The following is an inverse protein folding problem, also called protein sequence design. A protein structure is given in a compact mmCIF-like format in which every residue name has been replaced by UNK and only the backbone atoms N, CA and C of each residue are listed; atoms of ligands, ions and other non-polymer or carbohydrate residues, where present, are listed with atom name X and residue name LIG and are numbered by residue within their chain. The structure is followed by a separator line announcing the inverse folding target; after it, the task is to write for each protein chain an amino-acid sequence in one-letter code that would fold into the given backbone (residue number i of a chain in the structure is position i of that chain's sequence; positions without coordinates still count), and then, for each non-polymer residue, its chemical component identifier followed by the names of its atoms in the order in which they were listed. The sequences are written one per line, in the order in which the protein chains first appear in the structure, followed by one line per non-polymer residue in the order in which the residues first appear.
data_IF_732449176700
#
_entry.id   IF_732449176700
#
_cell.length_a   1.000
_cell.length_b   1.000
_cell.length_c   1.000
_cell.angle_alpha   90.00
_cell.angle_beta   90.00
_cell.angle_gamma   90.00
#
_symmetry.space_group_name_H-M   'P 1'
#
loop_
_entity.id
_entity.type
_entity.pdbx_description
1 polymer ?
#
# COMPACT_ATOMS: atom_id res chain seq x y z
N UNK A 1 79.61 159.14 -20.12
CA UNK A 1 78.52 159.63 -19.44
C UNK A 1 77.26 158.44 -19.96
N UNK A 2 78.03 157.62 -21.45
CA UNK A 2 76.58 156.87 -21.64
C UNK A 2 76.91 155.95 -21.43
N UNK A 3 78.06 154.98 -21.20
CA UNK A 3 77.99 153.62 -21.34
C UNK A 3 77.69 152.95 -19.87
N UNK A 4 77.54 153.48 -18.79
CA UNK A 4 76.19 153.67 -17.38
C UNK A 4 75.05 153.00 -17.88
N UNK A 5 74.53 153.77 -18.90
CA UNK A 5 72.99 153.41 -19.46
C UNK A 5 72.70 152.01 -20.20
N UNK A 6 74.04 151.58 -20.78
CA UNK A 6 74.29 150.39 -21.58
C UNK A 6 74.04 149.27 -20.51
N UNK A 7 75.03 149.30 -19.27
CA UNK A 7 75.23 148.77 -18.85
C UNK A 7 73.94 148.13 -17.85
N UNK A 8 73.34 149.46 -17.53
CA UNK A 8 72.06 149.42 -16.54
C UNK A 8 71.11 148.60 -17.69
N UNK A 9 70.61 148.89 -18.74
CA UNK A 9 69.65 147.97 -19.64
C UNK A 9 70.31 146.71 -19.66
N UNK A 10 71.37 146.49 -19.79
CA UNK A 10 72.10 145.12 -20.10
C UNK A 10 71.88 143.83 -18.60
N UNK A 11 71.89 145.25 -17.77
CA UNK A 11 71.81 144.38 -16.32
C UNK A 11 70.11 144.25 -16.36
N UNK A 12 69.57 145.14 -16.48
CA UNK A 12 67.98 145.00 -16.39
C UNK A 12 66.97 143.95 -17.39
N UNK A 13 67.60 143.87 -18.36
CA UNK A 13 67.47 142.63 -19.15
C UNK A 13 68.02 141.07 -18.69
N UNK A 14 69.50 141.37 -17.98
CA UNK A 14 69.79 139.90 -17.29
C UNK A 14 69.22 140.06 -15.88
N UNK A 15 68.76 141.03 -15.21
CA UNK A 15 67.54 140.86 -14.13
C UNK A 15 66.42 140.19 -14.52
N UNK A 16 65.78 140.74 -15.68
CA UNK A 16 64.59 140.07 -16.04
C UNK A 16 65.18 138.23 -16.67
N UNK A 17 65.97 138.26 -17.09
CA UNK A 17 65.92 136.66 -17.37
C UNK A 17 66.65 135.76 -16.66
N UNK A 18 67.07 136.27 -15.41
CA UNK A 18 67.28 135.70 -14.39
C UNK A 18 65.76 135.32 -13.28
N UNK A 19 64.78 136.04 -13.56
CA UNK A 19 63.46 135.72 -13.19
C UNK A 19 62.73 134.97 -13.85
N UNK A 20 62.92 135.01 -15.00
CA UNK A 20 62.19 134.00 -15.99
C UNK A 20 62.66 132.55 -15.86
N UNK A 21 64.09 132.61 -15.69
CA UNK A 21 64.67 131.39 -15.08
C UNK A 21 64.31 130.92 -13.86
N UNK A 22 64.17 131.53 -12.80
CA UNK A 22 63.91 131.41 -11.69
C UNK A 22 62.17 131.01 -11.93
N UNK A 23 61.58 130.93 -12.57
CA UNK A 23 60.23 130.78 -12.17
C UNK A 23 60.23 129.57 -13.39
N UNK A 24 60.95 129.71 -14.02
CA UNK A 24 61.10 128.36 -15.05
C UNK A 24 61.56 126.75 -13.89
N UNK A 25 63.02 126.84 -13.27
CA UNK A 25 63.20 126.69 -12.25
C UNK A 25 62.02 125.87 -11.39
N UNK A 26 61.05 127.03 -10.58
CA UNK A 26 60.41 126.59 -9.89
C UNK A 26 58.97 125.58 -10.07
N UNK A 27 58.86 125.92 -11.67
CA UNK A 27 57.85 125.42 -12.48
C UNK A 27 58.17 123.73 -12.71
N UNK A 28 59.01 123.66 -13.64
CA UNK A 28 60.22 122.73 -13.51
C UNK A 28 60.47 121.76 -12.35
N UNK A 29 60.44 121.98 -10.56
CA UNK A 29 60.59 122.21 -9.71
C UNK A 29 58.93 121.45 -9.38
N UNK A 30 58.58 121.74 -9.78
CA UNK A 30 56.60 121.64 -9.33
C UNK A 30 56.21 120.33 -10.08
N UNK A 31 56.22 120.45 -11.58
CA UNK A 31 56.55 119.70 -12.46
C UNK A 31 57.15 118.13 -11.79
N UNK A 32 58.23 118.54 -11.89
CA UNK A 32 59.15 116.83 -11.13
C UNK A 32 58.40 116.69 -9.55
N UNK A 33 58.13 117.30 -9.11
CA UNK A 33 57.26 116.87 -8.10
C UNK A 33 55.84 116.43 -8.51
N UNK A 34 55.84 116.62 -9.33
CA UNK A 34 54.45 116.07 -9.75
C UNK A 34 54.79 114.87 -10.38
N UNK A 35 55.53 114.49 -11.34
CA UNK A 35 56.19 113.66 -11.62
C UNK A 35 56.61 112.50 -10.67
N UNK A 36 57.08 112.79 -9.86
CA UNK A 36 57.59 112.03 -8.56
C UNK A 36 56.96 111.03 -8.01
N UNK A 37 55.57 112.31 -7.64
CA UNK A 37 54.35 111.61 -6.90
C UNK A 37 53.65 111.10 -8.20
N UNK A 38 52.74 110.79 -9.19
CA UNK A 38 52.72 110.24 -10.14
C UNK A 38 53.30 108.71 -10.24
N UNK A 39 54.42 108.90 -10.34
CA UNK A 39 55.51 107.88 -10.71
C UNK A 39 55.45 107.31 -9.06
N UNK A 40 55.31 107.81 -8.30
CA UNK A 40 55.25 106.84 -7.52
C UNK A 40 54.05 105.95 -6.40
N UNK A 41 53.24 106.72 -7.15
CA UNK A 41 50.90 106.06 -7.20
C UNK A 41 51.63 104.54 -8.26
N UNK A 42 52.11 105.04 -9.43
CA UNK A 42 52.22 103.91 -10.23
C UNK A 42 52.96 103.02 -9.99
N UNK A 43 54.04 103.26 -9.72
CA UNK A 43 55.37 102.09 -8.43
C UNK A 43 53.99 101.02 -7.31
N UNK A 44 53.16 102.44 -6.64
CA UNK A 44 52.57 101.32 -5.65
C UNK A 44 51.81 100.53 -6.44
N UNK A 45 50.80 101.36 -7.19
CA UNK A 45 49.99 100.06 -7.93
C UNK A 45 50.43 99.02 -8.58
N UNK A 46 51.65 99.19 -9.49
CA UNK A 46 52.70 97.82 -10.18
C UNK A 46 52.83 96.93 -8.99
N UNK A 47 53.30 97.29 -7.90
CA UNK A 47 53.43 96.24 -6.68
C UNK A 47 52.19 95.70 -6.14
N UNK A 48 51.02 96.56 -5.92
CA UNK A 48 49.90 95.70 -5.10
C UNK A 48 49.20 95.29 -6.57
N UNK A 49 49.09 95.20 -8.34
CA UNK A 49 49.07 94.49 -8.94
C UNK A 49 49.61 93.40 -9.06
N UNK A 50 51.07 93.38 -8.78
CA UNK A 50 51.78 92.09 -8.77
C UNK A 50 51.70 91.46 -7.35
N UNK A 51 50.96 91.62 -6.17
CA UNK A 51 50.36 90.90 -5.29
C UNK A 51 49.44 90.35 -5.59
N UNK A 52 48.38 91.34 -6.17
CA UNK A 52 47.11 90.42 -6.55
C UNK A 52 47.60 89.31 -7.53
N UNK A 53 48.65 89.70 -8.76
CA UNK A 53 49.00 88.11 -9.71
C UNK A 53 49.43 87.05 -8.94
N UNK A 54 50.40 87.14 -8.39
CA UNK A 54 51.23 86.38 -7.04
C UNK A 54 50.02 85.72 -6.23
N UNK A 55 48.79 86.05 -6.04
CA UNK A 55 47.83 85.67 -5.40
C UNK A 55 46.93 84.72 -6.19
N UNK A 56 46.80 85.01 -7.43
CA UNK A 56 45.93 84.60 -8.28
C UNK A 56 46.60 83.27 -8.60
N UNK A 57 48.11 83.13 -9.02
CA UNK A 57 48.99 82.00 -9.49
C UNK A 57 49.03 81.01 -7.97
N UNK A 58 48.89 81.40 -7.07
CA UNK A 58 48.51 80.56 -5.72
C UNK A 58 47.55 80.00 -5.98
N UNK A 59 46.15 80.47 -6.50
CA UNK A 59 45.15 80.16 -5.70
C UNK A 59 44.80 79.01 -6.96
N UNK A 60 45.42 79.29 -8.53
CA UNK A 60 45.29 78.74 -9.43
C UNK A 60 46.10 77.21 -9.10
N UNK A 61 46.95 77.53 -8.09
CA UNK A 61 47.85 76.37 -7.81
C UNK A 61 46.96 75.35 -7.04
N UNK A 62 46.47 76.07 -5.92
CA UNK A 62 46.04 75.15 -4.99
C UNK A 62 44.02 74.59 -5.58
N UNK A 63 43.49 75.12 -6.83
CA UNK A 63 42.77 74.54 -7.60
C UNK A 63 42.84 73.65 -8.42
N UNK A 64 44.40 73.73 -8.97
CA UNK A 64 44.67 72.22 -9.68
C UNK A 64 44.86 71.49 -8.83
N UNK A 65 44.82 71.56 -7.74
CA UNK A 65 45.36 70.56 -6.70
C UNK A 65 44.75 69.76 -6.05
N UNK A 66 42.86 70.20 -5.61
CA UNK A 66 42.10 70.12 -5.49
C UNK A 66 41.57 69.53 -6.74
N UNK A 67 40.78 70.24 -7.77
CA UNK A 67 41.01 69.13 -9.14
C UNK A 67 41.71 68.21 -8.93
N UNK A 68 43.20 67.85 -9.01
CA UNK A 68 44.04 66.79 -8.79
C UNK A 68 42.96 65.93 -8.04
N UNK A 69 43.20 66.37 -6.58
CA UNK A 69 42.18 65.26 -5.30
C UNK A 69 41.35 64.74 -5.30
N UNK A 70 40.13 65.75 -6.34
CA UNK A 70 38.88 65.29 -6.67
C UNK A 70 38.76 64.11 -7.79
N UNK A 71 39.73 64.24 -8.75
CA UNK A 71 39.73 63.49 -9.88
C UNK A 71 40.63 62.40 -9.28
N UNK A 72 41.34 61.82 -7.97
CA UNK A 72 41.42 60.71 -7.50
C UNK A 72 40.86 59.99 -6.74
N UNK A 73 40.03 60.66 -6.09
CA UNK A 73 38.88 60.46 -4.80
C UNK A 73 37.57 59.84 -5.79
N UNK A 74 37.35 60.46 -7.25
CA UNK A 74 36.56 59.92 -7.97
C UNK A 74 37.01 58.75 -8.71
N UNK A 75 38.01 58.16 -8.87
CA UNK A 75 38.54 56.79 -9.62
C UNK A 75 38.40 56.37 -8.37
N UNK A 76 38.72 56.89 -6.97
CA UNK A 76 38.65 55.44 -5.94
C UNK A 76 37.26 55.34 -5.25
N UNK A 77 36.56 56.36 -5.66
CA UNK A 77 34.88 56.01 -5.48
C UNK A 77 34.72 54.53 -6.73
N UNK A 78 34.56 55.06 -7.68
CA UNK A 78 34.07 54.25 -9.01
C UNK A 78 35.23 53.07 -8.87
N UNK A 79 36.59 52.99 -8.11
CA UNK A 79 37.37 51.64 -8.22
C UNK A 79 35.88 50.83 -6.69
N UNK A 80 36.08 51.38 -5.63
CA UNK A 80 35.01 50.75 -5.05
C UNK A 80 33.78 50.51 -5.36
N UNK A 81 32.72 51.27 -6.14
CA UNK A 81 31.77 50.83 -6.81
C UNK A 81 32.02 49.63 -7.55
N UNK A 82 32.94 49.44 -8.34
CA UNK A 82 33.18 47.75 -9.11
C UNK A 82 33.88 46.80 -8.63
N UNK A 83 34.40 47.11 -7.05
CA UNK A 83 34.54 46.06 -6.26
C UNK A 83 33.57 45.58 -5.74
N UNK A 84 32.21 46.54 -5.02
CA UNK A 84 31.33 45.99 -4.40
C UNK A 84 30.50 45.39 -5.21
N UNK A 85 30.23 46.02 -6.76
CA UNK A 85 29.33 45.08 -7.87
C UNK A 85 29.68 43.94 -8.12
N UNK A 86 31.17 43.48 -7.66
CA UNK A 86 31.53 42.34 -7.99
C UNK A 86 31.46 41.66 -6.62
N UNK A 87 31.35 41.91 -5.37
CA UNK A 87 31.20 41.32 -3.98
C UNK A 87 29.78 40.94 -4.16
N UNK A 88 28.96 41.51 -4.83
CA UNK A 88 27.51 41.33 -4.76
C UNK A 88 26.70 40.40 -5.59
N UNK A 89 27.66 40.50 -6.41
CA UNK A 89 27.59 39.26 -7.93
C UNK A 89 27.95 37.57 -7.51
N UNK A 90 29.20 37.69 -6.58
CA UNK A 90 29.94 36.56 -6.06
C UNK A 90 29.20 35.97 -4.70
N UNK A 91 28.35 36.63 -3.68
CA UNK A 91 27.60 36.80 -2.61
C UNK A 91 25.58 36.11 -3.44
N UNK A 92 25.59 36.92 -4.83
CA UNK A 92 24.29 36.44 -5.97
C UNK A 92 24.64 34.84 -5.83
N UNK A 93 26.04 34.69 -6.76
CA UNK A 93 25.84 32.95 -6.78
C UNK A 93 26.26 32.36 -5.81
N UNK A 94 27.17 32.98 -4.28
CA UNK A 94 27.12 31.76 -3.67
C UNK A 94 25.68 31.67 -2.72
N UNK A 95 24.97 32.45 -3.02
CA UNK A 95 23.71 32.63 -2.49
C UNK A 95 22.35 31.35 -3.10
N UNK A 96 22.61 31.48 -4.75
CA UNK A 96 21.86 30.11 -5.34
C UNK A 96 22.82 28.87 -5.37
N UNK A 97 24.24 29.18 -5.37
CA UNK A 97 24.52 27.37 -4.96
C UNK A 97 23.81 27.21 -3.56
N UNK A 98 24.36 27.63 -2.77
CA UNK A 98 23.97 27.24 -1.23
C UNK A 98 22.12 27.23 -1.21
N UNK A 99 21.21 27.56 -1.87
CA UNK A 99 19.58 27.07 -2.03
C UNK A 99 20.08 25.93 -2.96
N UNK A 100 20.53 25.65 -4.02
CA UNK A 100 20.22 24.19 -4.67
C UNK A 100 20.79 23.54 -4.09
N UNK A 101 22.14 23.71 -3.34
CA UNK A 101 22.63 22.15 -2.43
C UNK A 101 21.87 21.86 -0.77
N UNK A 102 21.05 22.83 -1.07
CA UNK A 102 19.98 22.75 0.65
C UNK A 102 19.07 21.58 -0.46
N UNK A 103 18.50 21.86 -1.27
CA UNK A 103 17.16 21.64 -2.59
C UNK A 103 17.83 19.76 -2.49
N UNK A 104 18.29 19.84 -3.13
CA UNK A 104 19.53 18.61 -3.29
C UNK A 104 19.72 17.91 -2.11
N UNK A 105 19.98 18.12 -0.98
CA UNK A 105 19.82 17.61 0.21
C UNK A 105 18.59 17.20 1.07
N UNK A 106 17.44 18.04 0.71
CA UNK A 106 16.07 17.73 1.27
C UNK A 106 15.73 17.11 -0.23
N UNK A 107 15.57 16.92 -1.05
CA UNK A 107 15.26 16.35 -2.32
C UNK A 107 16.06 14.63 -2.07
N UNK A 108 17.15 14.60 -1.95
CA UNK A 108 17.74 13.12 -0.83
C UNK A 108 17.27 12.47 -0.02
N UNK A 109 17.32 13.62 1.46
CA UNK A 109 16.41 13.35 1.89
C UNK A 109 15.22 12.49 2.36
N UNK A 110 14.61 13.26 1.58
CA UNK A 110 12.81 12.68 1.21
C UNK A 110 12.74 11.38 0.34
N UNK A 111 13.66 11.29 -0.70
CA UNK A 111 13.51 10.07 -1.72
C UNK A 111 14.27 8.60 -0.16
N UNK A 112 15.53 8.85 0.17
CA UNK A 112 15.98 7.91 1.56
C UNK A 112 15.00 7.54 2.38
N UNK A 113 14.20 8.79 2.92
CA UNK A 113 13.02 8.24 3.82
C UNK A 113 11.80 7.52 3.12
N UNK A 114 11.19 8.01 2.18
CA UNK A 114 10.63 7.25 1.27
C UNK A 114 10.80 6.03 0.99
N UNK A 115 11.97 5.56 0.34
CA UNK A 115 12.73 4.51 0.40
C UNK A 115 12.97 3.37 1.52
N UNK A 116 13.06 4.12 2.59
CA UNK A 116 12.71 3.46 4.00
C UNK A 116 11.58 2.97 4.07
N UNK A 117 10.38 3.56 4.19
CA UNK A 117 8.69 3.64 4.31
C UNK A 117 8.38 2.97 3.44
N UNK A 118 8.85 2.62 2.48
CA UNK A 118 8.25 1.77 1.36
C UNK A 118 8.68 0.19 1.66
N UNK A 119 10.24 0.45 2.23
CA UNK A 119 10.90 -0.74 2.16
C UNK A 119 9.54 -1.76 4.08
N UNK A 120 9.96 -0.74 4.80
CA UNK A 120 8.68 -1.26 6.07
C UNK A 120 7.50 -1.58 5.75
N UNK A 121 6.69 -0.70 4.98
CA UNK A 121 5.46 -0.93 4.26
C UNK A 121 5.52 -2.42 3.26
N UNK A 122 6.67 -2.97 3.09
CA UNK A 122 6.59 -4.61 2.29
C UNK A 122 6.61 -5.09 3.65
N UNK A 123 7.45 -5.13 4.48
CA UNK A 123 7.94 -6.01 5.63
C UNK A 123 6.56 -5.73 6.60
N UNK A 124 5.69 -4.59 6.20
CA UNK A 124 4.82 -4.91 7.48
C UNK A 124 3.32 -6.05 6.42
N UNK A 125 3.13 -5.56 5.21
CA UNK A 125 2.39 -6.78 4.57
C UNK A 125 2.91 -8.09 4.46
N UNK A 126 4.00 -8.27 4.31
CA UNK A 126 4.74 -9.55 4.35
C UNK A 126 4.65 -10.28 5.37
N UNK A 127 4.65 -9.64 6.56
CA UNK A 127 4.10 -10.12 7.97
C UNK A 127 2.60 -10.15 8.20
N UNK A 128 1.67 -9.56 7.73
CA UNK A 128 0.60 -9.19 7.90
C UNK A 128 -0.19 -10.55 6.65
N UNK A 129 0.63 -10.97 5.63
CA UNK A 129 0.32 -12.32 4.58
C UNK A 129 0.26 -13.51 5.63
N UNK A 130 1.54 -13.41 6.24
CA UNK A 130 2.47 -14.68 7.25
C UNK A 130 1.04 -14.66 8.25
N UNK A 131 0.31 -13.75 9.18
CA UNK A 131 -0.27 -13.86 9.91
C UNK A 131 -1.40 -14.32 9.70
N UNK A 132 -2.18 -13.87 8.25
CA UNK A 132 -3.29 -14.34 8.08
C UNK A 132 -3.38 -16.37 7.44
N UNK A 133 -1.97 -16.55 6.98
CA UNK A 133 -1.60 -17.87 7.01
C UNK A 133 -1.88 -18.68 8.02
N UNK A 134 -0.56 -18.10 9.08
CA UNK A 134 -0.56 -19.46 10.25
C UNK A 134 -1.95 -18.97 10.84
N UNK A 135 -2.75 -18.03 10.75
CA UNK A 135 -4.03 -17.72 11.60
C UNK A 135 -4.97 -18.67 10.50
N UNK A 136 -5.28 -19.26 9.26
CA UNK A 136 -5.68 -20.29 8.37
C UNK A 136 -4.97 -21.57 9.13
N UNK A 137 -3.58 -21.58 9.51
CA UNK A 137 -3.44 -23.15 9.38
C UNK A 137 -3.47 -23.34 10.52
N UNK A 138 -3.98 -22.31 11.42
CA UNK A 138 -4.14 -22.81 13.12
C UNK A 138 -5.88 -23.01 13.15
N UNK A 139 -6.50 -22.46 12.60
CA UNK A 139 -8.04 -22.88 12.31
C UNK A 139 -8.25 -24.49 11.65
N UNK A 140 -7.22 -24.49 10.78
CA UNK A 140 -7.54 -25.76 10.07
C UNK A 140 -6.84 -26.93 11.28
N UNK A 141 -6.08 -26.76 11.76
CA UNK A 141 -5.44 -28.11 12.83
C UNK A 141 -6.24 -27.98 14.06
N UNK A 142 -6.96 -26.53 14.25
CA UNK A 142 -7.72 -26.97 15.46
C UNK A 142 -9.36 -27.74 15.11
N UNK A 143 -9.49 -27.78 13.38
CA UNK A 143 -10.89 -28.29 13.31
C UNK A 143 -10.48 -29.22 13.08
N UNK A 144 -9.17 -30.41 12.84
CA UNK A 144 -8.66 -31.57 12.20
C UNK A 144 -9.20 -31.89 13.66
N UNK A 145 -8.73 -31.56 14.88
CA UNK A 145 -7.99 -32.15 16.41
C UNK A 145 -9.60 -31.87 16.83
N UNK A 146 -10.58 -31.43 16.40
CA UNK A 146 -11.90 -31.39 16.73
C UNK A 146 -12.96 -32.38 16.10
N UNK A 147 -12.39 -32.51 14.68
CA UNK A 147 -13.16 -33.83 14.53
C UNK A 147 -12.46 -35.13 14.66
N UNK A 148 -11.39 -35.12 14.98
CA UNK A 148 -10.65 -36.89 15.46
C UNK A 148 -11.44 -36.81 17.00
N UNK A 149 -11.47 -35.99 17.90
CA UNK A 149 -12.27 -35.87 19.09
C UNK A 149 -13.60 -36.09 19.16
N UNK A 150 -14.54 -36.12 18.06
CA UNK A 150 -15.31 -36.41 18.09
C UNK A 150 -15.56 -37.66 17.62
N UNK A 151 -15.06 -38.40 16.53
CA UNK A 151 -14.55 -39.47 16.13
C UNK A 151 -14.35 -40.68 17.66
N UNK A 152 -13.11 -40.16 18.05
CA UNK A 152 -12.81 -40.95 19.25
C UNK A 152 -14.21 -41.06 20.28
N UNK A 153 -14.83 -39.99 20.58
CA UNK A 153 -16.01 -40.05 21.66
C UNK A 153 -17.30 -40.82 21.34
N UNK A 154 -17.30 -40.52 19.84
CA UNK A 154 -18.48 -41.61 19.36
C UNK A 154 -17.91 -43.33 19.04
N UNK A 155 -16.83 -43.53 19.06
CA UNK A 155 -15.82 -44.52 19.13
C UNK A 155 -16.15 -44.83 20.68
N UNK A 156 -16.02 -44.53 21.67
CA UNK A 156 -15.80 -44.82 22.97
C UNK A 156 -17.16 -45.21 23.45
N UNK A 157 -17.83 -44.23 22.66
CA UNK A 157 -19.85 -44.28 23.20
C UNK A 157 -19.98 -45.75 22.48
N UNK A 158 -20.04 -45.76 21.54
CA UNK A 158 -20.85 -47.47 21.11
C UNK A 158 -19.65 -47.87 21.34
N UNK A 159 -18.49 -48.19 21.50
CA UNK A 159 -17.89 -49.62 22.75
C UNK A 159 -18.37 -49.77 24.19
N UNK A 160 -18.87 -48.22 24.73
CA UNK A 160 -19.76 -48.39 25.96
C UNK A 160 -21.26 -49.37 25.67
N UNK A 161 -22.11 -48.87 25.32
CA UNK A 161 -23.02 -49.51 24.64
C UNK A 161 -22.72 -50.57 24.23
N UNK A 162 -21.86 -51.38 23.59
CA UNK A 162 -21.86 -52.76 23.31
C UNK A 162 -21.30 -53.42 24.55
N UNK A 163 -20.81 -52.81 25.28
CA UNK A 163 -20.13 -53.20 26.60
C UNK A 163 -21.81 -53.59 27.66
N UNK A 164 -22.77 -52.56 27.35
CA UNK A 164 -23.63 -52.59 28.26
C UNK A 164 -24.71 -53.48 27.95
N UNK A 165 -24.97 -53.92 26.74
CA UNK A 165 -25.56 -54.96 26.24
C UNK A 165 -25.31 -56.34 26.70
N UNK A 166 -23.96 -56.14 26.70
CA UNK A 166 -23.32 -57.73 27.06
C UNK A 166 -23.40 -57.76 28.50
N UNK A 167 -23.57 -56.85 29.11
CA UNK A 167 -23.76 -57.17 30.36
C UNK A 167 -25.09 -57.42 30.84
N UNK A 168 -26.06 -56.57 29.92
CA UNK A 168 -27.75 -57.29 30.04
C UNK A 168 -27.97 -58.39 30.07
N UNK A 169 -27.21 -58.48 28.50
CA UNK A 169 -27.51 -60.31 28.82
C UNK A 169 -26.77 -61.73 29.42
N UNK A 170 -25.98 -61.14 30.10
CA UNK A 170 -24.85 -61.91 30.58
C UNK A 170 -25.83 -62.15 32.11
N UNK A 171 -26.51 -60.71 32.37
CA UNK A 171 -27.48 -60.93 33.83
C UNK A 171 -29.18 -61.31 33.94
N UNK A 172 -29.20 -61.32 32.44
CA UNK A 172 -30.52 -61.99 32.05
C UNK A 172 -30.26 -64.03 31.91
N UNK A 173 -28.97 -64.31 31.17
CA UNK A 173 -28.26 -66.06 31.78
C UNK A 173 -28.07 -65.96 33.19
N UNK A 174 -27.38 -64.80 34.35
CA UNK A 174 -27.59 -65.55 35.44
C UNK A 174 -28.78 -65.07 36.28
N UNK A 175 -29.83 -64.58 35.89
CA UNK A 175 -31.34 -64.82 36.42
C UNK A 175 -32.35 -66.14 35.98
N UNK A 176 -31.87 -66.79 34.85
CA UNK A 176 -32.14 -67.83 33.70
C UNK A 176 -31.88 -68.83 34.71
N UNK A 177 -30.33 -69.14 35.42
CA UNK A 177 -29.54 -69.79 36.13
C UNK A 177 -30.06 -70.20 37.26
N UNK A 178 -30.28 -68.88 38.05
CA UNK A 178 -31.46 -68.75 39.13
C UNK A 178 -32.56 -69.02 39.61
N UNK A 179 -33.33 -68.67 38.42
CA UNK A 179 -34.55 -69.70 38.38
C UNK A 179 -34.70 -70.79 38.14
N UNK A 180 -33.91 -71.87 37.98
CA UNK A 180 -33.50 -73.30 37.07
C UNK A 180 -33.07 -73.86 38.61
N UNK A 181 -32.06 -73.30 39.01
CA UNK A 181 -31.85 -73.33 41.00
C UNK A 181 -32.97 -73.70 41.70
N UNK A 182 -33.61 -72.40 41.61
CA UNK A 182 -34.88 -72.49 42.38
C UNK A 182 -36.03 -73.57 42.40
N UNK A 183 -36.52 -73.62 41.28
CA UNK A 183 -37.30 -74.26 40.19
C UNK A 183 -36.73 -75.77 40.75
N UNK A 184 -35.51 -76.41 40.67
CA UNK A 184 -35.15 -77.33 41.44
C UNK A 184 -34.89 -77.64 43.10
N UNK A 185 -34.45 -76.45 43.71
CA UNK A 185 -35.13 -76.67 45.36
C UNK A 185 -36.56 -76.95 45.55
N UNK A 186 -37.80 -76.45 45.09
CA UNK A 186 -38.78 -76.20 45.22
C UNK A 186 -39.55 -78.03 44.76
N UNK A 187 -38.53 -78.60 43.79
CA UNK A 187 -39.37 -79.59 43.82
C UNK A 187 -38.56 -80.87 44.69
N UNK A 188 -37.64 -80.24 45.27
CA UNK A 188 -36.84 -81.53 46.37
C UNK A 188 -37.74 -81.31 47.65
N UNK A 189 -38.50 -80.18 47.46
CA UNK A 189 -39.39 -79.73 48.91
C UNK A 189 -40.28 -80.17 48.48
N UNK A 190 -41.24 -80.28 47.28
CA UNK A 190 -42.06 -80.98 47.35
C UNK A 190 -42.53 -82.39 47.25
N UNK A 191 -41.03 -83.13 46.82
CA UNK A 191 -41.05 -84.49 46.96
C UNK A 191 -40.49 -85.14 48.20
N UNK A 192 -40.53 -83.72 49.61
CA UNK A 192 -39.81 -84.32 50.84
C UNK A 192 -41.64 -84.15 51.64
N UNK A 193 -42.35 -83.16 51.11
CA UNK A 193 -43.27 -82.26 51.84
C UNK A 193 -44.90 -82.64 51.96
N UNK A 194 -45.25 -84.58 51.51
CA UNK A 194 -46.38 -85.08 50.62
C UNK A 194 -47.14 -85.40 52.19
N UNK A 195 -48.18 -84.37 52.64
CA UNK A 195 -49.18 -84.04 53.61
C UNK A 195 -50.08 -83.57 53.50
N UNK A 196 -49.91 -82.02 53.26
CA UNK A 196 -50.68 -81.05 53.33
C UNK A 196 -51.78 -80.55 52.12
N UNK A 197 -51.92 -81.29 51.20
CA UNK A 197 -52.11 -81.03 49.91
C UNK A 197 -53.56 -80.46 49.46
N UNK A 198 -54.49 -80.68 49.95
CA UNK A 198 -55.71 -80.04 48.88
C UNK A 198 -56.21 -78.34 49.87
N UNK A 199 -55.90 -77.64 50.77
CA UNK A 199 -56.12 -76.38 51.15
C UNK A 199 -54.83 -75.87 50.53
N UNK A 200 -53.51 -76.72 50.72
CA UNK A 200 -52.60 -75.48 50.10
C UNK A 200 -52.71 -76.00 48.17
N UNK A 201 -53.02 -76.41 47.79
CA UNK A 201 -53.67 -76.48 46.48
C UNK A 201 -54.45 -75.83 45.71
N UNK A 202 -55.58 -75.52 46.37
CA UNK A 202 -56.37 -74.45 46.41
C UNK A 202 -55.77 -72.85 46.48
N UNK A 203 -54.70 -72.81 47.06
CA UNK A 203 -53.72 -71.75 47.48
C UNK A 203 -53.36 -71.33 46.68
N UNK A 204 -52.40 -72.62 46.25
CA UNK A 204 -51.33 -72.52 45.18
C UNK A 204 -52.24 -72.41 43.04
N UNK A 205 -53.43 -72.69 43.36
CA UNK A 205 -54.39 -72.65 41.69
C UNK A 205 -54.60 -71.09 42.03
N UNK A 206 -54.86 -70.76 42.86
CA UNK A 206 -54.79 -68.87 43.27
C UNK A 206 -53.83 -68.11 42.57
N UNK A 207 -52.43 -68.48 43.20
CA UNK A 207 -51.18 -68.12 43.37
C UNK A 207 -51.02 -68.53 41.32
N UNK A 208 -51.18 -68.91 40.61
CA UNK A 208 -50.83 -69.33 39.91
C UNK A 208 -51.64 -68.52 38.85
N UNK A 209 -53.35 -68.43 39.28
CA UNK A 209 -54.04 -67.70 38.51
C UNK A 209 -53.65 -66.18 38.10
N UNK A 210 -53.24 -65.86 39.64
CA UNK A 210 -52.81 -64.37 39.85
C UNK A 210 -51.78 -64.05 38.84
N UNK A 211 -50.28 -65.16 38.97
CA UNK A 211 -49.11 -64.86 38.18
C UNK A 211 -49.50 -65.06 36.84
N UNK A 212 -49.87 -65.86 36.53
CA UNK A 212 -50.75 -65.80 35.05
C UNK A 212 -51.03 -64.63 34.67
N UNK A 213 -52.66 -64.13 35.35
CA UNK A 213 -52.88 -62.56 34.82
C UNK A 213 -51.60 -61.03 34.92
N UNK A 214 -50.83 -61.68 36.04
CA UNK A 214 -49.43 -60.67 36.29
C UNK A 214 -48.98 -60.80 35.16
N UNK A 215 -48.28 -62.29 34.26
CA UNK A 215 -47.71 -62.32 33.60
C UNK A 215 -47.83 -61.53 32.01
N UNK A 216 -49.75 -62.15 32.04
CA UNK A 216 -50.07 -61.18 30.61
C UNK A 216 -50.56 -59.91 30.47
N UNK A 217 -50.56 -58.94 31.46
CA UNK A 217 -50.57 -57.94 32.07
C UNK A 217 -49.16 -57.26 31.60
N UNK A 218 -48.19 -57.89 32.03
CA UNK A 218 -46.49 -57.45 31.79
C UNK A 218 -46.55 -57.76 30.49
N UNK A 219 -47.16 -58.60 29.92
CA UNK A 219 -46.48 -58.69 28.03
C UNK A 219 -47.32 -57.32 27.58
N UNK A 220 -48.45 -57.63 28.06
CA UNK A 220 -49.31 -56.39 27.37
C UNK A 220 -48.94 -55.00 27.36
N UNK A 221 -48.03 -54.64 28.61
CA UNK A 221 -47.83 -53.42 28.72
C UNK A 221 -46.04 -53.35 28.21
N UNK A 222 -45.46 -54.22 27.83
CA UNK A 222 -44.29 -53.98 27.47
C UNK A 222 -44.46 -54.02 25.56
N UNK A 223 -45.57 -54.99 25.02
CA UNK A 223 -46.33 -54.52 23.88
C UNK A 223 -46.70 -53.49 23.41
N UNK A 224 -47.33 -52.33 24.55
CA UNK A 224 -48.08 -51.01 24.26
C UNK A 224 -46.10 -50.36 24.57
N UNK A 225 -45.05 -50.70 25.68
CA UNK A 225 -44.07 -49.83 25.34
C UNK A 225 -43.30 -50.21 24.50
N UNK A 226 -42.64 -51.30 23.97
CA UNK A 226 -41.94 -51.22 22.51
C UNK A 226 -42.96 -50.75 21.20
N UNK A 227 -44.53 -50.54 21.27
CA UNK A 227 -44.91 -49.88 20.11
C UNK A 227 -44.70 -48.43 20.23
N UNK A 228 -44.74 -47.82 21.70
CA UNK A 228 -44.26 -46.91 21.95
C UNK A 228 -43.01 -45.66 21.84
N UNK A 229 -42.15 -46.92 21.71
CA UNK A 229 -41.13 -46.48 21.82
C UNK A 229 -40.60 -46.47 19.75
N UNK A 230 -40.88 -47.73 19.30
CA UNK A 230 -40.98 -47.74 17.95
C UNK A 230 -41.76 -46.48 17.06
N UNK A 231 -42.44 -45.57 18.08
CA UNK A 231 -43.58 -44.32 17.52
C UNK A 231 -42.19 -43.20 17.72
N UNK A 232 -41.92 -43.36 18.57
CA UNK A 232 -41.19 -42.36 19.38
C UNK A 232 -39.72 -42.46 18.11
N UNK A 233 -39.00 -43.09 18.19
CA UNK A 233 -37.98 -43.42 17.31
C UNK A 233 -38.27 -43.06 16.22
N UNK A 234 -39.67 -43.52 15.40
CA UNK A 234 -39.91 -42.69 13.88
C UNK A 234 -40.05 -41.42 13.81
N UNK A 235 -40.91 -40.91 15.43
CA UNK A 235 -41.08 -39.27 15.02
C UNK A 235 -39.95 -38.84 15.02
N UNK A 236 -38.74 -39.09 16.14
CA UNK A 236 -37.44 -38.06 15.97
C UNK A 236 -36.34 -38.40 14.96
N UNK A 237 -36.41 -39.74 13.62
CA UNK A 237 -36.39 -39.76 13.05
C UNK A 237 -36.92 -38.71 11.58
N UNK A 238 -38.08 -38.83 11.84
CA UNK A 238 -38.78 -37.65 10.72
C UNK A 238 -38.68 -36.12 11.06
N UNK A 239 -38.48 -35.80 12.54
CA UNK A 239 -38.21 -34.77 12.46
C UNK A 239 -36.67 -34.16 12.35
N UNK A 240 -35.69 -34.81 12.73
CA UNK A 240 -34.28 -34.78 11.91
C UNK A 240 -33.99 -34.92 10.45
N UNK A 241 -35.41 -35.51 9.37
CA UNK A 241 -35.38 -35.87 8.23
C UNK A 241 -35.57 -34.29 8.16
N UNK A 242 -36.63 -33.76 8.37
CA UNK A 242 -37.32 -32.54 8.20
C UNK A 242 -36.32 -31.29 8.25
N UNK A 243 -35.30 -31.46 9.44
CA UNK A 243 -33.92 -30.65 9.94
C UNK A 243 -33.25 -30.44 9.48
N UNK A 244 -32.64 -31.40 8.04
CA UNK A 244 -31.71 -32.14 7.43
C UNK A 244 -32.49 -30.84 5.95
N UNK A 245 -33.66 -31.26 5.84
CA UNK A 245 -34.45 -30.91 4.73
C UNK A 245 -34.63 -29.02 4.48
N UNK A 246 -34.73 -28.65 5.85
CA UNK A 246 -34.94 -27.11 6.33
C UNK A 246 -33.15 -26.11 5.59
N UNK A 247 -32.48 -27.27 7.19
CA UNK A 247 -31.04 -27.10 6.13
C UNK A 247 -30.74 -26.73 4.73
N UNK A 248 -31.16 -27.59 4.21
CA UNK A 248 -30.62 -27.99 2.85
C UNK A 248 -31.24 -26.89 1.67
N UNK A 249 -32.48 -26.62 2.19
CA UNK A 249 -33.53 -25.58 1.20
C UNK A 249 -32.99 -24.01 2.00
N UNK A 250 -32.07 -24.01 3.15
CA UNK A 250 -31.76 -22.60 3.58
C UNK A 250 -30.78 -22.52 2.70
N UNK A 251 -29.58 -23.41 2.36
CA UNK A 251 -28.52 -23.44 2.23
C UNK A 251 -28.84 -22.95 0.93
N UNK A 252 -29.36 -23.82 -0.06
CA UNK A 252 -30.13 -23.74 -1.71
C UNK A 252 -30.43 -21.64 -1.64
N UNK A 253 -31.05 -21.26 -0.49
CA UNK A 253 -31.55 -19.98 -0.61
C UNK A 253 -30.67 -19.25 -0.11
N UNK A 254 -29.61 -19.58 0.28
CA UNK A 254 -28.38 -18.47 0.16
C UNK A 254 -27.62 -18.66 -0.72
N UNK A 255 -27.47 -19.97 -1.56
CA UNK A 255 -26.58 -19.63 -2.83
C UNK A 255 -27.56 -19.19 -3.68
N UNK A 256 -28.98 -19.01 -4.13
CA UNK A 256 -29.70 -18.17 -4.70
C UNK A 256 -29.45 -17.19 -4.55
N UNK A 257 -29.74 -16.30 -3.25
CA UNK A 257 -29.35 -15.08 -3.16
C UNK A 257 -27.91 -14.26 -3.45
N UNK A 258 -26.75 -15.26 -3.28
CA UNK A 258 -25.47 -14.78 -3.67
C UNK A 258 -25.55 -15.05 -5.36
N UNK A 259 -26.59 -15.38 -5.95
CA UNK A 259 -26.34 -16.12 -7.35
C UNK A 259 -26.97 -14.24 -8.02
N UNK A 260 -28.47 -14.60 -7.71
CA UNK A 260 -29.12 -12.63 -8.07
C UNK A 260 -28.41 -11.80 -7.37
N UNK A 261 -27.80 -11.41 -6.25
CA UNK A 261 -26.92 -9.88 -5.93
C UNK A 261 -25.71 -10.18 -6.90
N UNK A 262 -25.04 -11.41 -7.48
CA UNK A 262 -23.76 -11.07 -8.34
C UNK A 262 -24.90 -10.59 -9.95
N UNK A 263 -25.79 -11.36 -10.39
CA UNK A 263 -26.39 -11.10 -11.58
C UNK A 263 -27.29 -9.39 -11.27
N UNK A 264 -27.51 -8.71 -9.86
CA UNK A 264 -27.60 -7.89 -9.84
C UNK A 264 -26.50 -6.54 -10.04
N UNK A 265 -25.21 -6.89 -9.55
CA UNK A 265 -24.10 -6.44 -10.01
C UNK A 265 -23.45 -6.44 -11.42
N UNK A 266 -23.78 -7.36 -12.42
CA UNK A 266 -23.59 -7.57 -13.42
C UNK A 266 -24.55 -6.54 -14.57
N UNK A 267 -25.52 -6.93 -13.57
CA UNK A 267 -26.55 -5.74 -14.75
C UNK A 267 -26.33 -4.37 -14.20
N UNK A 268 -25.58 -3.72 -12.95
CA UNK A 268 -25.58 -2.48 -12.59
C UNK A 268 -24.68 -1.88 -13.81
N UNK A 269 -23.47 -2.82 -13.60
CA UNK A 269 -21.89 -2.82 -14.55
C UNK A 269 -22.46 -2.57 -15.88
N UNK A 270 -23.50 -3.55 -16.27
CA UNK A 270 -23.58 -3.17 -17.83
C UNK A 270 -24.72 -2.23 -18.26
N UNK A 271 -25.69 -1.73 -17.04
CA UNK A 271 -26.45 -0.21 -17.42
C UNK A 271 -25.33 0.97 -17.22
N UNK A 272 -24.81 0.65 -16.34
CA UNK A 272 -23.45 2.01 -16.34
C UNK A 272 -22.37 2.06 -17.33
N UNK A 273 -22.12 1.03 -18.26
CA UNK A 273 -21.07 1.10 -19.43
C UNK A 273 -21.90 1.15 -20.26
N UNK A 274 -23.56 1.00 -20.55
CA UNK A 274 -24.71 1.36 -21.96
C UNK A 274 -24.46 2.53 -22.28
N UNK A 275 -24.28 4.04 -21.17
CA UNK A 275 -24.20 5.40 -21.92
C UNK A 275 -23.09 5.27 -22.26
N UNK A 276 -22.12 5.27 -22.00
CA UNK A 276 -20.59 5.24 -22.93
C UNK A 276 -20.77 4.70 -24.08
N UNK A 277 -20.98 3.28 -24.46
CA UNK A 277 -21.05 2.59 -25.35
C UNK A 277 -22.23 3.37 -26.75
N UNK A 278 -23.46 4.03 -26.23
CA UNK A 278 -24.30 4.56 -26.63
C UNK A 278 -23.75 6.46 -27.41
N UNK A 279 -22.69 6.76 -26.22
CA UNK A 279 -21.73 7.70 -27.12
C UNK A 279 -20.66 7.85 -27.76
N UNK A 280 -19.84 6.42 -27.58
CA UNK A 280 -19.26 6.10 -28.61
C UNK A 280 -19.74 5.89 -30.14
N UNK A 281 -21.01 4.99 -30.09
CA UNK A 281 -21.95 4.70 -31.11
C UNK A 281 -22.22 6.20 -31.94
N UNK A 282 -22.39 7.47 -31.29
CA UNK A 282 -23.26 8.55 -32.04
C UNK A 282 -21.60 9.35 -32.34
N UNK A 283 -20.61 8.84 -31.49
CA UNK A 283 -19.11 9.71 -32.29
C UNK A 283 -18.57 8.65 -33.85
N UNK A 284 -18.83 7.41 -33.31
CA UNK A 284 -18.88 6.45 -34.42
C UNK A 284 -19.83 7.19 -35.60
N UNK A 285 -21.25 7.03 -35.28
CA UNK A 285 -22.30 7.57 -36.58
C UNK A 285 -21.70 9.02 -37.23
N UNK A 286 -21.40 10.06 -36.21
CA UNK A 286 -20.81 11.52 -36.79
C UNK A 286 -19.61 11.54 -37.48
N UNK A 287 -18.92 10.40 -37.18
CA UNK A 287 -17.47 10.21 -37.89
C UNK A 287 -17.44 9.53 -39.09
N UNK A 288 -18.58 8.61 -39.90
CA UNK A 288 -19.06 7.92 -40.59
C UNK A 288 -19.66 9.15 -41.56
N UNK A 289 -20.53 9.59 -41.39
CA UNK A 289 -21.29 10.99 -41.80
C UNK A 289 -20.06 12.12 -42.06
N UNK A 290 -19.36 11.99 -41.93
CA UNK A 290 -18.21 13.16 -42.17
C UNK A 290 -17.21 12.18 -43.41
N UNK A 291 -16.88 11.03 -42.96
CA UNK A 291 -16.28 10.26 -43.92
C UNK A 291 -17.09 10.42 -45.21
N UNK A 292 -18.28 9.92 -44.96
CA UNK A 292 -19.58 9.54 -46.35
C UNK A 292 -19.33 11.46 -47.25
N UNK A 293 -19.84 12.36 -46.64
CA UNK A 293 -19.75 13.71 -47.18
C UNK A 293 -18.59 13.47 -47.71
N UNK A 294 -17.32 13.70 -46.97
CA UNK A 294 -15.98 13.54 -48.14
C UNK A 294 -15.92 13.00 -48.77
N UNK A 295 -15.95 11.63 -49.20
CA UNK A 295 -16.33 10.59 -50.36
C UNK A 295 -17.10 11.19 -51.48
N UNK A 296 -18.39 11.86 -51.02
CA UNK A 296 -19.16 12.37 -51.58
C UNK A 296 -18.63 13.52 -52.86
N UNK A 297 -18.24 14.03 -51.74
CA UNK A 297 -16.87 15.43 -52.54
C UNK A 297 -15.93 14.71 -53.27
N UNK A 298 -15.40 14.23 -52.68
CA UNK A 298 -14.07 13.39 -53.50
C UNK A 298 -14.95 12.58 -54.74
N UNK A 299 -15.88 11.97 -54.80
CA UNK A 299 -16.29 11.27 -56.08
C UNK A 299 -17.13 11.84 -57.40
N UNK A 300 -17.64 13.26 -56.53
CA UNK A 300 -18.16 14.21 -57.59
C UNK A 300 -16.91 14.85 -58.21
N UNK A 301 -15.82 15.40 -57.43
CA UNK A 301 -14.61 15.69 -58.53
C UNK A 301 -13.87 14.67 -59.37
N UNK A 302 -13.93 13.26 -58.25
CA UNK A 302 -13.43 12.15 -59.42
C UNK A 302 -13.96 11.94 -60.93
N UNK A 303 -15.63 12.18 -60.53
CA UNK A 303 -16.84 12.26 -61.83
C UNK A 303 -16.69 13.49 -62.72
N UNK A 304 -16.41 14.61 -62.20
CA UNK A 304 -16.05 15.91 -62.99
C UNK A 304 -15.05 15.77 -63.57
N UNK A 305 -13.11 14.97 -63.52
CA UNK A 305 -12.37 14.84 -63.94
C UNK A 305 -12.56 13.55 -64.82
N UNK A 306 -13.46 12.40 -64.52
CA UNK A 306 -13.96 11.64 -65.40
C UNK A 306 -14.50 12.17 -67.04
N UNK A 307 -15.41 12.70 -66.54
CA UNK A 307 -16.20 13.00 -68.10
C UNK A 307 -15.05 14.01 -68.52
N UNK A 308 -14.06 15.24 -67.63
CA UNK A 308 -12.96 15.17 -68.85
C UNK A 308 -12.10 13.93 -69.28
N UNK A 309 -12.02 13.18 -68.71
CA UNK A 309 -10.74 11.98 -69.36
C UNK A 309 -12.11 11.33 -70.43
N UNK A 310 -12.94 11.23 -70.10
CA UNK A 310 -14.00 10.16 -71.38
C UNK A 310 -13.99 10.85 -72.49
N UNK A 311 -14.12 12.69 -72.61
CA UNK A 311 -14.08 13.26 -73.44
C UNK A 311 -12.94 13.45 -73.84
N UNK A 312 -11.89 13.49 -73.58
CA UNK A 312 -9.99 12.56 -73.86
C UNK A 312 -10.23 11.03 -74.61
N UNK A 313 -10.79 10.29 -73.94
CA UNK A 313 -10.75 8.65 -74.74
C UNK A 313 -11.82 8.35 -75.52
N UNK A 314 -12.93 9.07 -75.76
CA UNK A 314 -13.93 8.48 -76.44
C UNK A 314 -13.04 8.70 -78.08
N UNK A 315 -12.13 9.66 -78.11
CA UNK A 315 -11.21 9.32 -79.51
C UNK A 315 -9.79 8.62 -79.24
N UNK A 316 -10.02 7.75 -78.56
CA UNK A 316 -9.24 6.59 -78.37
C UNK A 316 -9.90 5.16 -78.18
N UNK A 317 -11.39 5.25 -78.35
CA UNK A 317 -11.51 3.96 -77.69
C UNK A 317 -12.41 3.48 -79.45
N UNK A 318 -12.57 4.64 -80.03
CA UNK A 318 -12.91 4.58 -81.48
C UNK A 318 -11.77 3.60 -82.39
N UNK A 319 -11.08 3.71 -81.83
CA UNK A 319 -9.43 2.88 -81.97
C UNK A 319 -9.22 1.32 -81.71
N UNK A 320 -9.85 0.43 -80.97
CA UNK A 320 -9.87 -0.85 -80.23
C UNK A 320 -10.67 -1.49 -79.71
N UNK A 321 -11.56 -2.60 -80.25
CA UNK A 321 -12.64 -3.47 -79.89
C UNK A 321 -12.63 -5.06 -80.22
N UNK A 322 -12.35 -5.91 -79.11
CA UNK A 322 -12.16 -7.83 -79.91
C UNK A 322 -12.25 -8.78 -78.49
N UNK A 323 -13.04 -9.68 -77.79
CA UNK A 323 -12.92 -11.43 -77.31
C UNK A 323 -13.10 -12.16 -75.85
N UNK A 324 -13.30 -14.10 -75.47
CA UNK A 324 -14.04 -14.27 -73.97
C UNK A 324 -13.93 -16.13 -73.63
N UNK A 325 -13.90 -16.51 -72.37
CA UNK A 325 -13.58 -18.22 -71.75
C UNK A 325 -14.69 -19.35 -70.69
N UNK A 326 -14.68 -20.84 -70.52
CA UNK A 326 -15.33 -21.77 -68.71
C UNK A 326 -14.60 -23.33 -68.37
N UNK A 327 -15.62 -23.69 -67.04
CA UNK A 327 -15.47 -25.58 -66.94
C UNK A 327 -16.45 -26.31 -65.68
N UNK A 328 -16.45 -27.17 -65.04
CA UNK A 328 -16.18 -28.68 -64.19
C UNK A 328 -17.12 -29.92 -63.51
N UNK A 329 -16.75 -31.15 -62.69
CA UNK A 329 -17.24 -32.04 -61.27
C UNK A 329 -16.72 -33.60 -61.05
N UNK A 330 -17.96 -34.41 -59.87
CA UNK A 330 -17.54 -35.94 -59.44
C UNK A 330 -17.86 -36.81 -58.13
N UNK A 331 -18.33 -38.32 -57.55
CA UNK A 331 -18.69 -39.03 -56.12
C UNK A 331 -18.82 -40.78 -55.63
N UNK A 332 -18.71 -41.65 -55.14
CA UNK A 332 -18.63 -43.03 -53.72
C UNK A 332 -19.56 -43.74 -52.80
N UNK A 333 -19.83 -45.21 -52.28
CA UNK A 333 -19.82 -46.31 -51.28
C UNK A 333 -19.96 -47.98 -50.84
N UNK A 334 -19.99 -48.49 -49.71
CA UNK A 334 -20.40 -50.50 -49.24
C UNK A 334 -20.82 -51.00 -48.01
N UNK A 335 -20.98 -52.10 -47.59
CA UNK A 335 -21.02 -52.95 -46.00
C UNK A 335 -21.24 -54.85 -45.97
N UNK A 336 -21.05 -55.65 -44.64
CA UNK A 336 -22.23 -57.13 -44.64
C UNK A 336 -21.62 -58.10 -42.94
N UNK A 337 -22.23 -59.14 -42.42
CA UNK A 337 -22.04 -59.74 -40.68
C UNK A 337 -22.68 -61.36 -40.26
N UNK A 338 -22.75 -62.32 -39.16
CA UNK A 338 -23.28 -63.65 -38.73
C UNK A 338 -22.94 -64.88 -37.93
N UNK A 339 -23.16 -65.68 -36.98
CA UNK A 339 -23.53 -66.46 -35.55
C UNK A 339 -24.14 -68.14 -35.16
N UNK A 340 -23.42 -68.79 -33.89
CA UNK A 340 -23.81 -70.70 -34.11
C UNK A 340 -24.01 -71.27 -31.95
N UNK A 341 -24.37 -72.68 -31.46
CA UNK A 341 -24.33 -73.13 -30.29
C UNK A 341 -24.07 -74.87 -29.10
N UNK A 342 -25.17 -76.07 -28.78
CA UNK A 342 -24.76 -77.08 -27.76
C UNK A 342 -24.90 -78.56 -27.49
N UNK A 343 -25.24 -79.49 -26.61
CA UNK A 343 -25.52 -80.05 -25.49
C UNK A 343 -24.31 -80.18 -24.05
N UNK A 344 -22.90 -79.52 -24.53
CA UNK A 344 -22.07 -78.87 -23.35
C UNK A 344 -22.73 -78.33 -22.50
N UNK A 345 -23.49 -77.50 -22.46
CA UNK A 345 -24.28 -77.01 -21.41
C UNK A 345 -24.25 -77.90 -20.22
N UNK A 346 -24.76 -79.10 -19.91
CA UNK A 346 -24.85 -79.51 -18.38
C UNK A 346 -23.37 -79.46 -17.82
N UNK A 347 -23.01 -80.14 -18.45
CA UNK A 347 -20.85 -80.09 -17.21
C UNK A 347 -20.86 -78.76 -17.25
N UNK A 348 -20.62 -77.92 -18.81
CA UNK A 348 -20.29 -76.57 -18.31
C UNK A 348 -20.98 -76.51 -16.86
N UNK A 349 -22.31 -76.29 -16.56
CA UNK A 349 -23.15 -75.83 -15.79
C UNK A 349 -22.52 -76.11 -14.63
N UNK A 350 -21.54 -77.56 -13.84
CA UNK A 350 -21.05 -78.15 -12.66
C UNK A 350 -19.53 -77.31 -12.77
N UNK A 351 -18.69 -77.31 -13.73
CA UNK A 351 -17.46 -76.62 -14.06
C UNK A 351 -17.92 -75.13 -13.67
N UNK A 352 -18.83 -74.63 -14.50
CA UNK A 352 -18.80 -73.06 -13.73
C UNK A 352 -19.10 -72.56 -12.75
N UNK A 353 -19.67 -73.34 -11.83
CA UNK A 353 -19.96 -73.18 -10.77
C UNK A 353 -18.92 -73.14 -9.69
N UNK A 354 -18.08 -74.19 -9.87
CA UNK A 354 -17.20 -74.39 -8.96
C UNK A 354 -16.00 -73.23 -9.89
N UNK A 355 -16.05 -72.81 -10.77
CA UNK A 355 -15.11 -71.85 -11.69
C UNK A 355 -15.51 -70.20 -11.00
N UNK A 356 -17.04 -70.15 -10.68
CA UNK A 356 -17.85 -69.09 -9.99
C UNK A 356 -16.87 -69.35 -8.39
N UNK A 357 -17.11 -70.19 -7.90
CA UNK A 357 -16.45 -69.78 -6.75
C UNK A 357 -15.32 -69.71 -6.40
N UNK A 358 -14.34 -70.05 -6.84
CA UNK A 358 -12.94 -70.26 -7.39
C UNK A 358 -12.32 -68.79 -7.27
N UNK A 359 -13.40 -67.81 -8.30
CA UNK A 359 -13.15 -66.46 -8.91
C UNK A 359 -13.56 -66.08 -7.72
N UNK A 360 -14.17 -66.03 -6.54
CA UNK A 360 -15.18 -65.41 -5.96
C UNK A 360 -14.38 -65.34 -4.74
N UNK A 361 -13.65 -66.42 -4.57
CA UNK A 361 -12.39 -66.60 -2.72
C UNK A 361 -11.65 -66.09 -3.55
N UNK A 362 -10.88 -66.00 -4.78
CA UNK A 362 -9.81 -64.83 -5.12
C UNK A 362 -10.14 -63.72 -5.43
N UNK A 363 -11.41 -63.30 -5.27
CA UNK A 363 -11.40 -61.64 -5.40
C UNK A 363 -11.76 -61.14 -4.14
N UNK A 364 -12.12 -61.90 -3.07
CA UNK A 364 -12.31 -61.34 -1.81
C UNK A 364 -10.94 -61.73 -0.85
N UNK A 365 -9.97 -62.85 -1.42
CA UNK A 365 -8.82 -62.83 -1.21
C UNK A 365 -7.60 -61.11 -1.34
N UNK A 366 -7.89 -60.98 -3.08
CA UNK A 366 -7.39 -59.75 -3.50
C UNK A 366 -8.17 -58.62 -2.72
N UNK A 367 -9.20 -58.67 -2.71
CA UNK A 367 -9.93 -57.22 -1.62
C UNK A 367 -9.46 -57.02 -0.15
N UNK A 368 -8.97 -58.08 0.91
CA UNK A 368 -8.40 -58.07 1.71
C UNK A 368 -6.43 -57.83 1.46
N UNK A 369 -6.44 -58.20 0.83
CA UNK A 369 -4.74 -57.53 0.72
C UNK A 369 -4.94 -56.50 0.13
N UNK A 370 -5.69 -56.02 -0.75
CA UNK A 370 -5.53 -54.40 -1.43
C UNK A 370 -6.07 -53.87 0.12
N UNK A 371 -6.98 -54.21 1.06
CA UNK A 371 -7.13 -53.14 1.80
C UNK A 371 -6.02 -53.19 2.89
N UNK A 372 -5.59 -54.38 3.31
CA UNK A 372 -4.14 -54.33 3.78
C UNK A 372 -3.35 -53.23 3.41
N UNK A 373 -3.31 -53.30 2.38
CA UNK A 373 -1.57 -52.57 1.48
C UNK A 373 -2.25 -50.72 1.70
N UNK A 374 -3.65 -50.81 0.94
CA UNK A 374 -4.12 -49.36 1.64
C UNK A 374 -4.34 -49.13 3.32
N UNK A 375 -4.16 -49.69 4.19
CA UNK A 375 -4.29 -49.10 5.29
C UNK A 375 -2.60 -49.29 5.86
N UNK A 376 -1.98 -50.03 5.24
CA UNK A 376 -0.37 -49.77 5.21
C UNK A 376 0.22 -48.26 4.93
N UNK A 377 -0.64 -47.71 3.57
CA UNK A 377 0.25 -46.73 3.27
C UNK A 377 -0.58 -45.23 4.31
N UNK A 378 -1.96 -45.70 4.62
CA UNK A 378 -2.73 -44.55 5.56
C UNK A 378 -1.88 -44.64 7.02
N UNK A 379 -1.07 -45.91 7.50
CA UNK A 379 -0.08 -45.62 8.39
C UNK A 379 1.05 -45.03 8.22
N UNK A 380 1.79 -44.99 7.09
CA UNK A 380 2.96 -44.59 7.10
C UNK A 380 2.76 -42.83 6.51
N UNK A 381 1.14 -42.74 6.20
CA UNK A 381 1.11 -41.39 6.01
C UNK A 381 1.02 -40.57 7.16
N UNK A 382 0.13 -41.26 8.11
CA UNK A 382 -0.23 -40.68 9.21
C UNK A 382 1.01 -40.48 10.33
N UNK A 383 2.09 -41.15 9.93
CA UNK A 383 3.87 -41.23 10.69
C UNK A 383 4.29 -40.46 10.00
N UNK A 384 4.34 -40.03 8.75
CA UNK A 384 4.84 -38.59 8.21
C UNK A 384 4.24 -37.47 8.80
N UNK A 385 3.25 -37.47 8.90
CA UNK A 385 2.15 -35.89 9.26
C UNK A 385 2.70 -35.59 10.55
N UNK A 386 2.95 -36.73 11.19
CA UNK A 386 3.17 -36.50 12.70
C UNK A 386 4.20 -36.63 13.02
N UNK A 387 5.46 -36.81 12.42
CA UNK A 387 6.93 -36.37 12.34
C UNK A 387 6.62 -35.13 11.96
N UNK A 388 6.18 -34.21 10.62
CA UNK A 388 5.76 -33.12 10.36
C UNK A 388 5.29 -32.04 11.51
N UNK A 389 4.08 -32.82 12.15
CA UNK A 389 4.14 -32.10 13.38
C UNK A 389 4.28 -31.43 14.88
N UNK A 390 5.32 -32.74 14.73
CA UNK A 390 6.44 -32.81 15.96
C UNK A 390 7.84 -31.41 15.10
N UNK A 391 8.31 -31.33 14.00
CA UNK A 391 8.91 -30.63 13.53
C UNK A 391 8.26 -29.44 13.88
N UNK A 392 7.25 -29.21 13.04
CA UNK A 392 6.08 -27.82 13.19
C UNK A 392 6.58 -27.30 14.76
N UNK A 393 5.85 -28.02 15.56
CA UNK A 393 6.03 -27.78 17.53
C UNK A 393 7.12 -27.50 18.07
N UNK A 394 8.03 -28.00 17.23
CA UNK A 394 9.61 -27.52 17.75
C UNK A 394 9.76 -25.89 16.93
N UNK A 395 9.79 -26.11 16.18
CA UNK A 395 9.61 -24.74 15.74
C UNK A 395 9.22 -22.96 16.13
N UNK A 396 7.55 -23.53 16.24
CA UNK A 396 7.17 -22.83 17.20
C UNK A 396 7.38 -22.00 18.06
N UNK A 397 7.87 -23.64 19.24
CA UNK A 397 8.62 -23.20 20.67
C UNK A 397 10.30 -22.28 20.56
N UNK A 398 11.37 -22.83 19.17
CA UNK A 398 12.22 -21.80 19.00
C UNK A 398 11.49 -20.12 18.75
N UNK A 399 10.88 -20.43 18.34
CA UNK A 399 10.13 -18.67 17.53
C UNK A 399 9.39 -18.00 18.62
N UNK A 400 8.85 -18.72 19.84
CA UNK A 400 8.04 -18.31 21.17
C UNK A 400 9.22 -17.37 21.82
N UNK A 401 10.68 -18.86 22.10
CA UNK A 401 12.02 -18.15 22.77
C UNK A 401 12.72 -16.77 22.42
N UNK A 402 12.07 -16.77 20.80
CA UNK A 402 13.00 -15.67 20.30
C UNK A 402 12.04 -14.49 20.33
N UNK A 403 10.86 -14.58 20.23
CA UNK A 403 9.82 -13.14 20.64
C UNK A 403 9.40 -13.07 21.97
N UNK A 404 10.25 -13.98 23.01
CA UNK A 404 10.65 -14.16 23.96
C UNK A 404 11.58 -12.72 24.61
N UNK A 405 12.69 -13.24 24.16
CA UNK A 405 14.05 -12.38 23.80
C UNK A 405 13.90 -11.24 23.38
N UNK A 406 13.18 -10.89 22.00
CA UNK A 406 13.01 -9.75 21.58
C UNK A 406 12.39 -8.69 22.66
N UNK A 407 11.45 -9.32 23.18
CA UNK A 407 10.06 -8.42 24.07
C UNK A 407 11.26 -7.97 25.16
N UNK A 408 12.10 -8.76 25.83
CA UNK A 408 12.90 -8.11 26.78
C UNK A 408 13.74 -7.61 26.88
N UNK A 409 14.74 -7.68 25.24
CA UNK A 409 15.47 -6.13 24.82
C UNK A 409 14.68 -4.97 24.25
N UNK A 410 13.53 -5.03 24.16
CA UNK A 410 12.59 -3.81 23.88
C UNK A 410 12.24 -3.05 25.38
N UNK A 411 11.78 -4.06 26.22
CA UNK A 411 11.54 -3.43 27.59
C UNK A 411 12.48 -2.78 28.14
N UNK A 412 13.71 -3.57 28.01
CA UNK A 412 14.79 -3.08 28.92
C UNK A 412 15.61 -1.62 27.98
N UNK A 413 15.06 -1.65 26.91
CA UNK A 413 15.37 -0.39 26.17
C UNK A 413 14.41 0.58 26.00
N UNK A 414 13.29 0.22 26.68
CA UNK A 414 12.15 1.42 26.87
C UNK A 414 12.54 2.35 28.14
N UNK A 415 12.89 1.18 29.48
CA UNK A 415 13.62 1.55 30.65
C UNK A 415 14.73 2.61 30.84
N UNK A 416 15.68 2.02 29.77
CA UNK A 416 16.65 3.16 29.14
C UNK A 416 16.66 4.05 28.77
N UNK A 417 15.25 4.48 27.92
CA UNK A 417 14.77 5.23 27.32
C UNK A 417 14.28 6.21 28.30
N UNK A 418 13.48 5.75 28.90
CA UNK A 418 12.68 6.45 30.22
C UNK A 418 14.05 7.45 31.70
N UNK A 419 15.23 6.17 31.94
CA UNK A 419 16.24 7.16 32.54
C UNK A 419 16.66 8.39 32.05
N UNK A 420 16.58 8.13 30.46
CA UNK A 420 17.64 8.82 29.90
C UNK A 420 16.51 10.39 29.53
N UNK A 421 15.58 9.94 29.62
CA UNK A 421 14.28 11.31 29.15
C UNK A 421 14.45 12.25 30.73
N UNK A 422 14.73 11.48 31.72
CA UNK A 422 14.14 12.05 33.04
C UNK A 422 15.36 13.07 33.37
N UNK A 423 16.74 12.34 33.05
CA UNK A 423 17.96 13.17 33.23
C UNK A 423 17.66 14.09 32.36
N UNK A 424 17.62 14.45 30.95
CA UNK A 424 17.28 15.10 30.52
C UNK A 424 15.93 16.25 30.54
N UNK A 425 15.42 16.27 31.45
CA UNK A 425 14.34 16.68 32.19
C UNK A 425 14.97 17.59 33.45
N UNK A 426 15.69 16.91 34.31
CA UNK A 426 16.89 17.06 35.47
C UNK A 426 17.69 18.41 34.39
N UNK A 427 18.37 17.91 33.69
CA UNK A 427 19.21 19.02 33.13
C UNK A 427 19.34 20.25 32.06
N UNK A 428 17.56 19.90 32.14
CA UNK A 428 16.94 21.67 31.36
C UNK A 428 16.40 22.04 32.80
N UNK A 429 15.88 21.57 34.06
CA UNK A 429 15.71 22.20 35.53
C UNK A 429 16.67 22.69 35.70
N UNK A 430 18.11 22.43 36.21
CA UNK A 430 19.24 23.33 35.85
C UNK A 430 19.44 23.87 35.55
N UNK A 431 19.46 24.13 34.12
CA UNK A 431 19.76 25.18 33.58
C UNK A 431 18.97 26.08 33.09
N UNK A 432 17.84 26.07 33.67
CA UNK A 432 16.51 27.29 34.08
C UNK A 432 17.00 28.06 35.47
N UNK A 433 17.50 27.29 36.23
CA UNK A 433 17.76 27.70 37.50
C UNK A 433 19.02 28.25 37.67
N UNK A 434 20.03 27.86 36.90
CA UNK A 434 21.38 28.49 36.27
C UNK A 434 21.02 30.15 35.64
N UNK A 435 20.02 29.73 34.61
CA UNK A 435 19.50 30.93 33.76
C UNK A 435 19.08 31.80 35.32
N UNK A 436 17.69 31.54 35.95
CA UNK A 436 17.42 32.22 37.40
C UNK A 436 18.42 33.27 38.20
N UNK A 437 19.78 32.03 38.54
CA UNK A 437 20.47 32.99 39.14
C UNK A 437 21.25 33.61 38.65
N UNK A 438 21.54 33.30 37.13
CA UNK A 438 21.96 34.86 36.85
C UNK A 438 21.33 35.94 36.63
N UNK A 439 19.95 35.62 36.15
CA UNK A 439 19.36 36.64 35.62
C UNK A 439 19.44 37.80 37.22
N UNK A 440 18.90 37.04 38.50
CA UNK A 440 19.15 37.26 39.67
C UNK A 440 20.49 38.26 40.12
N UNK A 441 21.84 37.95 39.46
CA UNK A 441 23.07 38.41 39.74
C UNK A 441 23.06 39.50 39.00
N UNK A 442 23.00 39.86 37.66
CA UNK A 442 22.59 41.12 36.83
C UNK A 442 21.60 41.98 37.62
N UNK A 443 20.23 41.77 38.05
CA UNK A 443 19.60 42.53 38.75
C UNK A 443 20.01 43.32 39.80
N UNK A 444 20.74 42.49 40.25
CA UNK A 444 22.00 42.97 41.86
C UNK A 444 23.17 43.58 41.78
N UNK A 445 23.16 43.83 40.11
CA UNK A 445 25.01 44.42 39.92
C UNK A 445 24.51 45.50 39.22
N UNK A 446 23.27 45.58 38.82
CA UNK A 446 22.23 47.01 37.98
C UNK A 446 21.76 47.74 38.74
N UNK A 447 22.13 48.13 40.32
CA UNK A 447 20.64 48.44 41.60
C UNK A 447 22.53 48.86 41.85
#
# INVERSE_FOLDING_TARGET
MEEGKNLMSTEQKLRTVIKGLRTKITENEKELSNVKTSRGKLEADLDNARRQSRRADDLEKYQQELHKRIGQSQKDIDALKSEGAAKDRTIADLKSQLQKAAQEKEALATKINDEALDKERKRARDLEEQVSDLKVEKNLVADRAKTQATELKEKAERAAERAKAVEIELKAEIQIMESKLEAMRVRAEEASSGAIGDSQAKLLRQIETLQSQYAIASENWQGIETTLLARITNLEKERDEAQQRESDVRKKAREAAKRAKRQEEELEETRTKLPSLEDDAKAYQTQIESLRKRAEEAEAALQEAKADFEKQKASWKEEKSNQQIVQDMVSVSTVAAGPSVQLVERMSAAIRRLETEKVATKEELARISKQRDEARAEIVALMREAESGKSALQKVADLEAQVAEVNGRYETTLELLGEKSELVEELKSDVEDVKAMYRDLVERTIK
#
